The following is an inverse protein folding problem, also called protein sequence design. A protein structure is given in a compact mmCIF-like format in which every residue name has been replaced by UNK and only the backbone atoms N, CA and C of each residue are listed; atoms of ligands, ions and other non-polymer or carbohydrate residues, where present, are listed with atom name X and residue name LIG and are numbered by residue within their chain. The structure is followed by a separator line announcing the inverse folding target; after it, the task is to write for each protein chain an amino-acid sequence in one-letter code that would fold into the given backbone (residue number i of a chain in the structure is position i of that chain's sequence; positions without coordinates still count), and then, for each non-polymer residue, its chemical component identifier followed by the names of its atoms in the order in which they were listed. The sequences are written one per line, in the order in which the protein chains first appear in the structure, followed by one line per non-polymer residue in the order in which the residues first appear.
data_IF_476817795996
#
_entry.id   IF_476817795996
#
_cell.length_a   1.000
_cell.length_b   1.000
_cell.length_c   1.000
_cell.angle_alpha   90.00
_cell.angle_beta   90.00
_cell.angle_gamma   90.00
#
_symmetry.space_group_name_H-M   'P 1'
#
loop_
_entity.id
_entity.type
_entity.pdbx_description
1 polymer ?
#
# COMPACT_ATOMS: atom_id res chain seq x y z
N UNK A 1 3.36 8.54 11.52
CA UNK A 1 2.84 8.70 9.96
C UNK A 1 3.72 8.48 9.14
N UNK A 2 3.73 7.89 7.98
CA UNK A 2 4.57 8.09 6.83
C UNK A 2 5.39 9.59 6.67
N UNK A 3 6.66 9.34 5.75
CA UNK A 3 6.99 10.47 5.29
C UNK A 3 6.11 10.97 4.08
N UNK A 4 5.53 10.59 3.05
CA UNK A 4 4.74 10.81 2.43
C UNK A 4 3.36 11.19 2.60
N UNK A 5 2.59 11.00 3.71
CA UNK A 5 1.22 11.09 4.20
C UNK A 5 1.02 12.75 3.83
N UNK A 6 -0.26 12.87 3.43
CA UNK A 6 -1.31 13.59 3.60
C UNK A 6 -0.97 15.34 4.78
N UNK A 7 -0.87 14.27 5.40
CA UNK A 7 -0.89 15.07 7.15
C UNK A 7 0.75 15.52 7.29
N UNK A 8 1.91 14.65 7.02
CA UNK A 8 3.14 15.55 6.69
C UNK A 8 3.02 17.13 5.83
N UNK A 9 2.38 16.68 4.79
CA UNK A 9 2.27 18.27 3.55
C UNK A 9 1.43 18.92 4.37
N UNK A 10 0.74 19.03 5.04
CA UNK A 10 -0.49 19.99 5.51
C UNK A 10 0.62 20.78 6.83
N UNK A 11 1.37 19.45 7.32
CA UNK A 11 2.28 20.38 8.31
C UNK A 11 3.02 21.12 7.84
N UNK A 12 4.67 20.64 6.53
CA UNK A 12 5.31 21.24 5.98
C UNK A 12 5.04 22.20 5.63
N UNK A 13 3.19 22.71 5.01
CA UNK A 13 2.56 24.20 4.09
C UNK A 13 2.28 24.65 5.46
N UNK A 14 2.35 24.46 6.42
CA UNK A 14 1.61 25.53 7.71
C UNK A 14 0.44 25.50 7.63
N UNK A 15 -0.10 24.35 7.24
CA UNK A 15 -1.83 24.11 7.54
C UNK A 15 -1.96 24.01 8.84
N UNK A 16 -1.06 23.31 9.22
CA UNK A 16 -1.35 22.68 10.88
C UNK A 16 0.19 23.63 11.94
N UNK A 17 -0.49 24.55 12.75
CA UNK A 17 0.17 25.28 13.32
C UNK A 17 1.36 24.42 14.40
N UNK A 18 2.77 24.92 14.88
CA UNK A 18 3.95 23.99 15.43
C UNK A 18 4.95 25.07 15.39
N UNK A 19 5.48 24.91 16.30
CA UNK A 19 6.92 25.74 16.29
C UNK A 19 7.68 25.64 14.54
N UNK A 20 8.44 26.68 14.73
CA UNK A 20 9.41 26.54 13.31
C UNK A 20 10.89 25.39 13.61
N UNK A 21 10.94 25.56 14.91
CA UNK A 21 12.15 23.93 15.16
C UNK A 21 11.42 22.53 14.65
N UNK A 22 10.14 22.41 15.28
CA UNK A 22 9.72 21.06 14.89
C UNK A 22 9.43 21.24 13.26
N UNK A 23 8.94 21.92 12.68
CA UNK A 23 8.82 21.80 11.21
C UNK A 23 10.16 22.19 10.48
N UNK A 24 10.80 22.56 10.91
CA UNK A 24 11.85 22.62 10.39
C UNK A 24 12.47 20.86 10.76
N UNK A 25 13.01 20.39 11.72
CA UNK A 25 13.25 19.27 11.93
C UNK A 25 12.52 17.94 11.17
N UNK A 26 10.77 18.10 11.00
CA UNK A 26 10.20 17.41 10.31
C UNK A 26 10.39 17.71 9.06
N UNK A 27 10.67 18.40 8.29
CA UNK A 27 10.90 18.85 6.89
C UNK A 27 12.18 18.38 6.18
N UNK A 28 13.59 18.22 7.76
CA UNK A 28 14.23 17.83 7.16
C UNK A 28 14.42 16.50 6.97
N UNK A 29 14.00 15.27 7.92
CA UNK A 29 13.61 14.42 7.84
C UNK A 29 12.80 13.93 6.92
N UNK A 30 11.64 14.49 6.85
CA UNK A 30 11.11 13.95 5.35
C UNK A 30 11.55 14.19 3.82
N UNK A 31 12.81 14.58 3.88
CA UNK A 31 13.77 15.07 2.73
C UNK A 31 14.52 13.55 2.29
N UNK A 32 15.17 13.07 3.86
CA UNK A 32 16.26 12.32 4.02
C UNK A 32 15.49 10.87 3.66
N UNK A 33 14.03 10.91 4.25
CA UNK A 33 13.51 9.36 4.12
C UNK A 33 13.24 9.19 2.56
N UNK A 34 12.95 10.35 1.97
CA UNK A 34 12.12 10.17 0.49
C UNK A 34 12.76 9.51 -0.34
N UNK A 35 14.46 10.17 -0.17
CA UNK A 35 15.79 9.40 -0.60
C UNK A 35 15.74 7.93 -0.53
N UNK A 36 15.05 7.04 0.16
CA UNK A 36 15.10 5.61 0.51
C UNK A 36 14.07 5.06 -0.04
N UNK A 37 14.12 3.98 -1.07
CA UNK A 37 13.21 3.30 -1.72
C UNK A 37 12.43 2.35 -0.24
N UNK A 38 11.04 2.10 -0.75
CA UNK A 38 10.56 1.62 -0.03
C UNK A 38 10.68 -0.21 0.82
N UNK A 39 11.73 -0.37 -0.47
CA UNK A 39 12.18 -1.68 0.48
C UNK A 39 13.25 -1.61 1.12
N UNK A 40 14.67 -0.22 0.95
CA UNK A 40 14.90 -0.11 2.22
C UNK A 40 14.11 0.13 3.48
N UNK A 41 12.89 1.00 3.32
CA UNK A 41 12.56 0.82 5.02
C UNK A 41 11.55 -0.02 5.35
N UNK A 42 11.44 -1.18 4.87
CA UNK A 42 10.82 -2.21 5.18
C UNK A 42 11.79 -3.14 5.72
N UNK A 43 12.78 -3.65 5.75
CA UNK A 43 14.04 -4.33 6.24
C UNK A 43 13.92 -4.62 7.86
N UNK A 44 13.29 -5.53 7.93
CA UNK A 44 13.79 -6.33 9.41
C UNK A 44 15.37 -5.81 10.11
N UNK A 45 15.13 -5.29 11.24
CA UNK A 45 16.26 -5.25 12.12
C UNK A 45 16.98 -4.20 11.85
N UNK A 46 16.48 -3.19 11.11
CA UNK A 46 16.85 -1.98 10.93
C UNK A 46 16.38 -1.07 11.80
N UNK A 47 17.45 -0.34 12.79
CA UNK A 47 17.24 0.67 13.55
C UNK A 47 16.00 1.81 13.05
N UNK A 48 15.10 1.71 13.54
CA UNK A 48 13.72 2.91 13.82
C UNK A 48 14.23 4.15 13.90
N UNK A 49 13.89 4.66 13.00
CA UNK A 49 14.26 6.18 13.14
C UNK A 49 12.81 6.87 12.97
N UNK A 50 12.80 8.32 13.62
CA UNK A 50 11.58 9.52 13.31
C UNK A 50 11.97 10.31 14.13
N UNK A 51 11.32 11.73 13.84
CA UNK A 51 11.02 12.52 14.26
C UNK A 51 9.41 12.92 15.05
N UNK A 52 9.39 13.57 16.46
CA UNK A 52 8.62 14.10 16.72
C UNK A 52 8.26 15.59 15.90
N UNK A 53 6.74 15.57 16.15
CA UNK A 53 6.46 16.66 15.26
C UNK A 53 5.32 17.90 15.75
N UNK A 54 5.89 17.81 17.46
CA UNK A 54 5.29 18.55 18.42
C UNK A 54 3.99 18.35 18.70
N UNK A 55 2.86 17.66 18.03
CA UNK A 55 1.78 17.32 18.20
C UNK A 55 1.27 16.36 18.79
N UNK A 56 0.24 16.11 19.16
CA UNK A 56 -0.65 14.73 19.86
C UNK A 56 -1.51 14.76 19.57
N UNK A 57 -2.27 13.67 18.84
CA UNK A 57 -3.16 13.06 18.48
C UNK A 57 -4.23 12.63 20.17
N UNK A 58 -5.54 12.74 20.22
CA UNK A 58 -6.06 12.59 21.19
C UNK A 58 -6.78 11.10 20.98
N UNK A 59 -6.76 10.36 21.27
CA UNK A 59 -7.23 8.81 21.57
C UNK A 59 -8.90 8.75 21.84
N UNK A 60 -9.86 9.07 21.23
CA UNK A 60 -11.17 9.24 21.39
C UNK A 60 -11.95 8.18 22.37
N UNK A 61 -11.20 6.56 22.62
CA UNK A 61 -11.79 5.94 23.58
C UNK A 61 -11.02 6.14 25.01
N UNK A 62 -10.12 6.95 25.28
CA UNK A 62 -10.06 7.15 26.87
C UNK A 62 -9.39 8.21 27.16
N UNK A 63 -9.69 9.45 26.01
CA UNK A 63 -9.63 10.91 25.53
C UNK A 63 -7.71 11.26 26.70
N UNK A 64 -6.92 10.16 26.41
CA UNK A 64 -5.49 10.08 26.36
C UNK A 64 -5.02 11.07 25.20
N UNK A 65 -3.39 11.33 25.60
CA UNK A 65 -2.84 12.39 24.37
C UNK A 65 -1.87 11.37 24.16
N UNK A 66 -1.66 11.03 22.42
CA UNK A 66 -0.46 10.44 21.86
C UNK A 66 0.29 11.30 21.17
N UNK A 67 0.94 10.59 21.54
CA UNK A 67 2.45 11.90 20.36
C UNK A 67 2.29 11.65 19.14
N UNK A 68 2.60 12.17 18.44
CA UNK A 68 2.78 11.92 16.80
C UNK A 68 4.17 12.17 16.46
N UNK A 69 4.52 11.58 15.46
CA UNK A 69 5.83 10.57 15.10
C UNK A 69 5.99 11.14 13.18
N UNK A 70 6.83 11.74 12.53
CA UNK A 70 6.65 11.16 11.15
C UNK A 70 8.41 9.82 11.34
N UNK A 71 7.79 8.67 10.77
CA UNK A 71 8.35 7.49 10.61
C UNK A 71 8.97 6.84 9.12
N UNK A 72 10.26 6.33 9.47
CA UNK A 72 10.20 5.48 7.65
C UNK A 72 9.64 4.38 7.35
N UNK A 73 9.07 3.42 8.38
CA UNK A 73 8.85 2.18 8.39
C UNK A 73 7.04 2.34 8.22
N UNK A 74 6.34 3.79 8.41
CA UNK A 74 5.05 4.09 8.24
C UNK A 74 4.55 3.80 6.83
N UNK A 75 4.10 2.90 5.97
CA UNK A 75 4.24 3.17 4.58
C UNK A 75 3.05 3.88 4.40
N UNK A 76 3.33 5.21 3.41
CA UNK A 76 2.35 6.08 2.61
C UNK A 76 1.01 5.93 1.76
N UNK A 77 1.07 4.53 1.46
CA UNK A 77 -0.04 4.07 0.30
C UNK A 77 -0.65 3.10 1.25
N UNK A 78 -0.58 2.68 2.70
CA UNK A 78 -1.39 1.82 3.09
C UNK A 78 -2.35 2.92 4.02
N UNK A 79 -3.65 2.35 3.58
CA UNK A 79 -4.67 3.48 4.53
C UNK A 79 -4.38 4.90 4.41
N UNK A 80 -4.52 5.55 5.39
CA UNK A 80 -4.00 7.25 5.01
C UNK A 80 -2.43 7.61 5.35
N UNK A 81 -1.74 6.63 5.25
CA UNK A 81 0.01 6.69 5.59
C UNK A 81 0.10 7.33 7.12
N UNK A 82 -1.28 7.00 8.08
CA UNK A 82 -0.86 7.16 9.21
C UNK A 82 -1.67 5.72 10.40
N UNK A 83 -0.98 5.48 11.25
CA UNK A 83 -1.08 4.47 11.96
C UNK A 83 -1.27 4.89 13.46
N UNK A 84 -1.91 4.25 14.29
CA UNK A 84 -1.47 4.56 16.05
C UNK A 84 -0.80 3.49 15.97
N UNK A 85 0.24 3.69 16.76
CA UNK A 85 1.36 2.82 17.27
C UNK A 85 0.87 1.69 18.48
N UNK A 86 1.02 0.25 18.12
CA UNK A 86 0.49 -0.23 19.62
C UNK A 86 2.15 -1.02 20.07
N UNK A 87 2.98 -0.60 20.55
CA UNK A 87 3.95 -1.02 21.31
C UNK A 87 4.01 -2.50 22.53
N UNK A 88 3.04 -2.37 22.55
CA UNK A 88 2.47 -3.63 23.60
C UNK A 88 2.51 -4.57 23.09
N UNK A 89 2.29 -4.89 21.97
CA UNK A 89 1.31 -5.68 20.67
C UNK A 89 2.06 -5.64 19.63
N UNK A 90 3.21 -4.91 19.09
CA UNK A 90 3.85 -5.00 17.82
C UNK A 90 5.24 -4.81 18.04
N UNK A 91 6.01 -5.58 17.88
CA UNK A 91 7.60 -5.60 18.06
C UNK A 91 7.93 -4.46 17.51
N UNK A 92 7.99 -3.70 16.38
CA UNK A 92 8.52 -2.80 15.66
C UNK A 92 8.21 -1.83 16.43
N UNK A 93 7.20 -1.43 16.75
CA UNK A 93 6.23 -0.45 17.52
C UNK A 93 6.79 -0.30 19.45
N UNK A 94 7.44 -1.35 19.54
CA UNK A 94 7.85 -1.83 20.73
C UNK A 94 9.46 -1.31 20.75
N UNK A 95 10.25 -1.36 19.50
CA UNK A 95 11.66 -0.91 19.31
C UNK A 95 11.41 0.05 19.08
N UNK A 96 10.57 1.06 18.88
CA UNK A 96 10.43 2.38 18.39
C UNK A 96 10.23 3.32 19.87
N UNK A 97 9.01 2.51 20.66
CA UNK A 97 9.29 3.01 21.94
C UNK A 97 10.06 3.43 22.52
N UNK A 98 10.93 1.70 22.69
CA UNK A 98 12.31 2.12 23.72
C UNK A 98 13.17 2.83 23.42
N UNK A 99 13.30 2.81 22.07
CA UNK A 99 13.95 4.09 21.75
C UNK A 99 13.55 5.77 21.57
N UNK A 100 12.64 6.21 21.92
CA UNK A 100 11.94 7.24 21.83
C UNK A 100 11.49 7.69 23.60
N UNK A 101 11.47 6.61 23.97
CA UNK A 101 11.05 6.62 26.00
C UNK A 101 9.86 6.51 25.91
N UNK A 102 8.96 6.17 24.93
CA UNK A 102 7.24 6.16 24.91
C UNK A 102 6.78 5.30 25.80
N UNK A 103 5.54 5.57 26.82
CA UNK A 103 4.71 4.39 27.41
C UNK A 103 4.63 3.24 26.52
N UNK A 104 4.77 2.14 27.15
CA UNK A 104 4.68 0.35 26.52
C UNK A 104 3.28 0.07 27.82
N UNK A 105 2.33 -0.08 27.00
CA UNK A 105 1.54 -0.58 28.25
C UNK A 105 0.54 -1.86 27.51
N UNK A 106 0.41 -2.85 27.71
CA UNK A 106 -0.23 -4.33 27.77
C UNK A 106 -1.42 -3.92 27.73
N UNK A 107 -2.08 -4.41 27.00
CA UNK A 107 -3.66 -4.02 26.69
C UNK A 107 -4.15 -5.30 26.31
N UNK A 108 -3.18 -6.61 26.30
CA UNK A 108 -4.16 -8.28 26.03
C UNK A 108 -3.21 -9.19 26.95
N UNK A 109 -3.71 -9.30 27.72
CA UNK A 109 -2.91 -10.66 28.23
C UNK A 109 -3.36 -11.63 27.34
N UNK A 110 -2.15 -12.69 27.06
CA UNK A 110 -2.53 -14.22 26.72
C UNK A 110 -3.00 -15.26 27.57
N UNK A 111 -3.05 -16.52 26.38
CA UNK A 111 -3.62 -17.51 27.16
C UNK A 111 -2.52 -18.12 28.60
N UNK A 112 -1.38 -17.46 28.66
CA UNK A 112 -0.44 -17.61 29.62
C UNK A 112 -0.52 -16.95 31.06
N UNK A 113 -1.55 -16.01 30.45
CA UNK A 113 -1.53 -15.16 31.57
C UNK A 113 -1.14 -14.21 32.22
N UNK A 114 -0.03 -14.31 31.76
CA UNK A 114 0.67 -13.21 32.57
C UNK A 114 0.47 -11.23 31.67
N UNK A 115 0.48 -10.61 33.20
CA UNK A 115 0.02 -9.63 33.24
C UNK A 115 0.71 -8.31 33.31
N UNK A 116 2.14 -8.77 33.34
CA UNK A 116 2.86 -7.38 33.55
C UNK A 116 3.18 -6.79 32.79
N UNK A 117 4.24 -5.66 33.17
CA UNK A 117 4.94 -4.45 32.80
C UNK A 117 5.99 -5.62 31.27
N UNK A 118 5.78 -5.17 30.31
CA UNK A 118 6.61 -5.32 28.84
C UNK A 118 8.18 -4.34 29.08
N UNK A 119 9.23 -4.97 29.63
CA UNK A 119 9.89 -4.56 29.31
C UNK A 119 11.29 -5.26 28.18
N UNK A 120 10.67 -6.35 27.81
CA UNK A 120 11.65 -6.98 26.59
C UNK A 120 10.70 -7.65 25.80
N UNK A 121 11.23 -7.38 24.26
CA UNK A 121 10.81 -7.79 23.17
C UNK A 121 10.04 -8.90 23.38
N UNK A 122 10.51 -9.91 23.54
CA UNK A 122 10.25 -11.84 23.52
C UNK A 122 8.64 -11.43 24.44
N UNK A 123 8.60 -10.37 25.17
CA UNK A 123 7.05 -10.42 26.68
C UNK A 123 6.24 -9.79 25.31
N UNK A 124 6.35 -9.27 24.08
CA UNK A 124 5.18 -8.59 23.20
C UNK A 124 4.71 -9.77 22.34
N UNK A 125 3.25 -9.67 22.91
CA UNK A 125 2.13 -11.04 21.93
C UNK A 125 1.54 -10.21 20.98
N UNK A 126 2.45 -10.45 19.69
CA UNK A 126 2.03 -9.78 18.62
C UNK A 126 0.51 -10.33 17.63
N UNK A 127 0.29 -11.85 18.21
CA UNK A 127 -0.61 -12.69 17.51
C UNK A 127 -1.99 -12.88 19.02
N UNK A 128 -1.90 -11.59 19.43
CA UNK A 128 -3.36 -11.84 20.77
C UNK A 128 -4.65 -12.66 20.28
N UNK A 129 -5.08 -13.28 19.37
CA UNK A 129 -6.27 -13.87 18.88
C UNK A 129 -6.90 -14.53 19.93
N UNK A 130 -6.35 -15.00 21.32
CA UNK A 130 -6.51 -16.14 22.50
C UNK A 130 -5.71 -14.78 23.27
N UNK A 131 -6.85 -15.11 24.56
CA UNK A 131 -6.54 -13.85 25.77
C UNK A 131 -7.59 -12.71 25.57
N UNK A 132 -7.71 -11.84 26.53
CA UNK A 132 -8.41 -10.75 26.65
C UNK A 132 -7.46 -9.56 27.00
N UNK A 133 -8.81 -8.75 26.90
CA UNK A 133 -8.17 -6.98 26.60
C UNK A 133 -7.97 -6.82 28.30
N UNK A 134 -6.77 -5.95 28.36
CA UNK A 134 -6.48 -5.32 30.00
C UNK A 134 -6.17 -3.98 29.21
N UNK A 135 -6.48 -3.18 30.69
CA UNK A 135 -5.85 -1.54 30.60
C UNK A 135 -7.03 -1.03 28.97
N UNK A 136 -7.78 -1.36 28.83
CA UNK A 136 -8.90 -0.98 27.63
C UNK A 136 -9.98 -0.55 27.87
N UNK A 137 -10.49 -0.15 29.13
CA UNK A 137 -11.67 0.35 29.20
C UNK A 137 -13.32 -0.14 29.10
N UNK A 138 -14.07 -0.15 28.74
CA UNK A 138 -14.87 -1.27 28.47
C UNK A 138 -15.07 -2.46 28.00
N UNK A 139 -13.84 -2.64 27.35
CA UNK A 139 -13.05 -3.74 26.26
C UNK A 139 -12.52 -4.28 27.43
N UNK A 140 -12.35 -4.37 28.38
CA UNK A 140 -11.61 -5.11 29.71
C UNK A 140 -12.25 -6.31 30.08
N UNK A 141 -11.47 -7.17 30.02
CA UNK A 141 -11.82 -8.84 30.10
C UNK A 141 -12.79 -9.26 28.91
N UNK A 142 -12.96 -9.11 27.71
CA UNK A 142 -13.30 -9.13 26.45
C UNK A 142 -12.58 -9.99 25.70
N UNK A 143 -12.78 -11.18 25.07
CA UNK A 143 -11.78 -12.45 24.21
C UNK A 143 -11.65 -11.16 23.12
N UNK A 144 -10.46 -11.70 22.20
CA UNK A 144 -10.30 -10.58 20.74
C UNK A 144 -11.90 -10.55 19.76
N UNK A 145 -12.02 -11.56 19.29
CA UNK A 145 -13.06 -11.30 18.66
C UNK A 145 -14.49 -10.60 19.23
N UNK A 146 -15.18 -10.50 20.35
CA UNK A 146 -15.97 -9.61 20.96
C UNK A 146 -15.59 -8.49 21.13
N UNK A 147 -14.35 -8.13 21.48
CA UNK A 147 -13.69 -6.66 21.93
C UNK A 147 -13.35 -5.87 20.35
N UNK A 148 -12.78 -7.06 19.34
CA UNK A 148 -12.94 -6.20 18.14
C UNK A 148 -14.20 -5.88 17.88
N UNK A 149 -15.15 -6.68 17.48
CA UNK A 149 -16.42 -6.33 17.48
C UNK A 149 -17.44 -5.41 18.08
N UNK A 150 -17.31 -5.21 19.50
CA UNK A 150 -17.25 -4.16 20.51
C UNK A 150 -16.93 -2.87 19.48
N UNK A 151 -15.89 -2.61 19.07
CA UNK A 151 -14.90 -1.50 19.01
C UNK A 151 -15.42 -1.32 17.69
N UNK A 152 -15.72 -1.82 17.14
CA UNK A 152 -16.28 -1.55 15.47
C UNK A 152 -17.97 -0.97 15.73
N UNK A 153 -18.75 -1.31 16.41
CA UNK A 153 -20.22 -1.12 16.85
C UNK A 153 -19.55 -0.18 17.18
N UNK A 154 -18.98 0.42 18.42
CA UNK A 154 -18.79 1.35 18.96
C UNK A 154 -18.53 2.94 17.72
N UNK A 155 -17.60 2.65 17.12
CA UNK A 155 -16.73 3.27 16.10
C UNK A 155 -18.46 3.63 15.01
N UNK A 156 -18.92 3.08 15.01
CA UNK A 156 -20.37 3.39 13.93
C UNK A 156 -21.10 3.92 14.87
N UNK A 157 -21.42 3.07 15.83
CA UNK A 157 -22.39 4.34 16.35
C UNK A 157 -21.99 5.68 16.99
N UNK A 158 -20.81 6.01 17.12
CA UNK A 158 -20.27 7.67 17.36
C UNK A 158 -20.19 7.94 15.59
N UNK A 159 -20.36 7.73 14.88
CA UNK A 159 -20.15 8.25 13.19
C UNK A 159 -18.44 8.40 13.41
N UNK A 160 -17.24 7.58 13.66
CA UNK A 160 -16.17 7.59 13.71
C UNK A 160 -15.42 7.07 12.84
N UNK A 161 -16.37 5.77 12.38
CA UNK A 161 -16.17 4.82 11.59
C UNK A 161 -17.06 3.88 10.74
N UNK A 162 -16.63 3.30 9.78
CA UNK A 162 -17.54 2.14 9.33
C UNK A 162 -16.80 0.51 9.19
N UNK A 163 -17.37 -0.14 9.29
CA UNK A 163 -17.11 -1.56 8.60
C UNK A 163 -16.53 -1.77 7.04
N UNK A 164 -15.50 -1.59 6.58
CA UNK A 164 -15.28 -1.82 5.51
C UNK A 164 -15.14 -3.46 4.99
N UNK A 165 -15.07 -4.21 4.13
CA UNK A 165 -14.61 -5.43 3.39
C UNK A 165 -13.10 -4.89 2.80
N UNK A 166 -12.03 -5.56 3.06
CA UNK A 166 -10.89 -5.25 2.01
C UNK A 166 -10.31 -6.54 1.90
N UNK A 167 -9.87 -6.61 0.27
CA UNK A 167 -9.65 -8.46 0.03
C UNK A 167 -8.16 -7.65 0.37
N UNK A 168 -7.27 -8.93 0.29
CA UNK A 168 -5.74 -9.34 0.69
C UNK A 168 -5.45 -9.63 -0.67
N UNK A 169 -5.72 -10.18 -1.49
CA UNK A 169 -5.71 -10.20 -3.43
C UNK A 169 -4.77 -9.17 -3.66
N UNK A 170 -3.41 -8.71 -4.00
CA UNK A 170 -3.08 -8.15 -5.10
C UNK A 170 -3.69 -7.86 -6.62
N UNK A 171 -3.72 -6.93 -7.14
CA UNK A 171 -4.69 -6.86 -8.51
C UNK A 171 -3.35 -7.44 -8.94
N UNK A 172 -4.37 -7.94 -9.88
CA UNK A 172 -3.37 -9.32 -11.09
C UNK A 172 -2.79 -8.20 -12.80
N UNK A 173 -1.57 -7.91 -12.32
CA UNK A 173 -0.90 -7.47 -13.69
C UNK A 173 -1.29 -8.22 -14.45
N UNK A 174 -2.06 -7.78 -15.95
CA UNK A 174 -2.09 -8.15 -17.09
C UNK A 174 -0.87 -8.12 -18.04
N UNK A 175 -0.05 -7.44 -17.40
CA UNK A 175 1.04 -7.21 -18.53
C UNK A 175 1.82 -7.37 -18.93
N UNK A 176 2.43 -8.36 -19.66
CA UNK A 176 3.93 -9.02 -19.90
C UNK A 176 4.96 -9.07 -20.67
N UNK A 177 5.95 -8.30 -20.50
CA UNK A 177 7.12 -7.78 -21.65
C UNK A 177 7.81 -9.36 -22.28
N UNK A 178 6.84 -9.56 -23.17
CA UNK A 178 7.64 -11.08 -24.09
C UNK A 178 6.51 -10.86 -25.72
N UNK A 179 7.11 -11.37 -26.31
CA UNK A 179 6.20 -11.70 -27.82
C UNK A 179 5.30 -12.30 -27.67
N UNK A 180 5.15 -13.45 -27.42
CA UNK A 180 3.67 -14.15 -27.37
C UNK A 180 2.98 -13.97 -26.48
N UNK A 181 1.48 -13.77 -27.00
CA UNK A 181 0.50 -13.61 -26.49
C UNK A 181 -0.75 -12.35 -26.62
N UNK A 182 -1.94 -12.45 -26.45
CA UNK A 182 -2.56 -11.38 -27.04
C UNK A 182 -2.25 -10.05 -26.76
N UNK A 183 -1.74 -9.29 -27.92
CA UNK A 183 -1.39 -8.05 -27.60
C UNK A 183 -2.23 -7.10 -26.87
N UNK A 184 -1.86 -6.02 -26.51
CA UNK A 184 -3.08 -5.47 -25.72
C UNK A 184 -3.22 -4.00 -26.28
N UNK A 185 -4.74 -3.83 -26.16
CA UNK A 185 -4.87 -3.46 -27.65
C UNK A 185 -5.41 -1.91 -26.88
N UNK A 186 -4.21 -1.17 -26.75
CA UNK A 186 -3.97 0.09 -26.35
C UNK A 186 -3.36 1.03 -27.01
N UNK A 187 -3.77 2.37 -27.51
CA UNK A 187 -2.50 3.50 -27.72
C UNK A 187 -2.31 4.53 -26.83
N UNK A 188 -1.01 4.38 -26.67
CA UNK A 188 -0.65 6.03 -26.16
C UNK A 188 -0.39 7.56 -26.80
N UNK A 189 -1.13 8.67 -26.46
CA UNK A 189 -0.83 9.81 -27.13
C UNK A 189 -0.75 10.91 -26.36
N UNK A 190 0.12 11.67 -26.48
CA UNK A 190 0.97 12.69 -25.74
C UNK A 190 -0.34 13.53 -25.18
N UNK A 191 -1.15 13.82 -26.11
CA UNK A 191 -1.93 14.64 -26.09
C UNK A 191 -3.38 14.23 -25.47
N UNK A 192 -3.81 13.03 -25.40
CA UNK A 192 -5.20 12.78 -25.43
C UNK A 192 -4.79 11.66 -24.16
N UNK A 193 -3.67 11.02 -24.18
CA UNK A 193 -3.28 9.78 -22.41
C UNK A 193 -3.51 8.36 -23.52
N UNK A 194 -3.89 7.40 -22.57
CA UNK A 194 -3.99 6.24 -23.16
C UNK A 194 -5.69 5.83 -23.54
N UNK A 195 -5.56 5.24 -25.01
CA UNK A 195 -6.92 5.52 -25.65
C UNK A 195 -7.12 3.78 -26.09
N UNK A 196 -8.36 3.22 -26.15
CA UNK A 196 -8.55 1.47 -26.89
C UNK A 196 -8.20 1.41 -27.91
N UNK A 197 -7.67 0.81 -29.15
CA UNK A 197 -7.51 0.67 -30.08
C UNK A 197 -9.26 0.41 -30.99
N UNK A 198 -9.63 1.17 -31.95
CA UNK A 198 -10.38 1.29 -32.63
C UNK A 198 -11.00 -0.24 -32.83
N UNK A 199 -12.36 -0.71 -32.56
CA UNK A 199 -12.94 -1.92 -33.05
C UNK A 199 -12.69 -2.03 -34.28
N UNK A 200 -12.91 -0.93 -35.51
CA UNK A 200 -12.57 -1.55 -36.70
C UNK A 200 -10.96 -2.37 -36.78
N UNK A 201 -10.33 -1.87 -35.99
CA UNK A 201 -8.86 -1.90 -35.95
C UNK A 201 -8.41 -3.60 -35.48
N UNK A 202 -9.45 -4.44 -34.90
CA UNK A 202 -9.32 -5.50 -33.85
C UNK A 202 -9.15 -6.67 -35.03
N UNK A 203 -8.48 -7.82 -34.87
CA UNK A 203 -7.83 -8.12 -33.43
C UNK A 203 -6.43 -7.39 -33.83
N UNK A 204 -5.47 -6.81 -32.72
CA UNK A 204 -4.36 -6.43 -33.21
C UNK A 204 -3.16 -7.52 -33.15
N UNK A 205 -2.61 -8.06 -34.35
CA UNK A 205 -2.30 -9.06 -34.69
C UNK A 205 -0.62 -8.63 -34.56
N UNK A 206 0.16 -9.91 -33.79
CA UNK A 206 1.46 -10.11 -33.82
C UNK A 206 2.31 -9.89 -35.10
N UNK A 207 3.68 -8.74 -35.07
CA UNK A 207 4.28 -8.91 -36.46
C UNK A 207 5.29 -10.30 -36.53
N UNK A 208 5.26 -10.91 -37.73
CA UNK A 208 6.53 -11.56 -37.67
C UNK A 208 7.89 -11.14 -37.97
N UNK A 209 8.41 -11.37 -36.58
CA UNK A 209 9.61 -11.32 -36.09
C UNK A 209 10.92 -12.18 -35.81
N UNK A 210 12.01 -12.20 -36.14
CA UNK A 210 13.05 -12.84 -36.03
C UNK A 210 13.57 -12.94 -34.45
N UNK A 211 13.71 -11.58 -34.06
CA UNK A 211 14.16 -11.28 -32.98
C UNK A 211 13.28 -11.37 -31.98
N UNK A 212 12.76 -12.46 -31.17
CA UNK A 212 11.54 -12.61 -30.32
C UNK A 212 12.31 -12.91 -29.05
N UNK A 213 13.04 -12.93 -28.17
CA UNK A 213 13.78 -13.38 -26.82
C UNK A 213 13.99 -11.77 -26.15
N UNK A 214 13.54 -11.80 -25.26
CA UNK A 214 14.03 -11.00 -24.15
C UNK A 214 15.43 -10.79 -23.93
N UNK A 215 15.78 -9.53 -23.97
CA UNK A 215 17.08 -9.11 -24.11
C UNK A 215 17.55 -8.56 -22.79
N UNK A 216 16.60 -8.68 -21.52
CA UNK A 216 17.37 -8.50 -19.99
C UNK A 216 16.60 -6.83 -20.18
N UNK A 217 16.35 -5.83 -20.39
CA UNK A 217 16.19 -4.52 -20.30
C UNK A 217 14.98 -4.46 -19.98
N UNK A 218 14.11 -5.50 -19.31
CA UNK A 218 12.29 -5.56 -19.05
C UNK A 218 11.67 -4.56 -19.90
N UNK A 219 11.91 -4.45 -21.31
CA UNK A 219 11.31 -4.35 -22.24
C UNK A 219 10.58 -5.32 -23.26
N UNK A 220 9.49 -4.93 -23.82
CA UNK A 220 8.61 -6.49 -24.49
C UNK A 220 9.79 -6.31 -25.85
N UNK A 221 9.75 -7.46 -26.76
CA UNK A 221 10.39 -7.24 -27.78
C UNK A 221 9.76 -6.57 -29.16
N UNK A 222 8.73 -6.46 -29.15
CA UNK A 222 7.53 -5.51 -29.81
C UNK A 222 8.00 -4.56 -29.57
N UNK A 223 8.63 -3.66 -28.92
CA UNK A 223 9.15 -2.14 -28.20
C UNK A 223 10.38 -1.62 -29.64
N UNK A 224 10.93 -2.79 -30.02
CA UNK A 224 11.84 -2.85 -31.03
C UNK A 224 11.15 -2.81 -32.49
N UNK A 225 10.00 -3.10 -33.00
CA UNK A 225 9.63 -2.86 -34.39
C UNK A 225 8.64 -1.61 -34.31
N UNK A 226 9.15 -0.52 -34.38
CA UNK A 226 8.52 0.26 -35.10
C UNK A 226 7.46 0.06 -36.17
N UNK A 227 7.24 -0.43 -36.90
CA UNK A 227 6.26 -0.63 -37.77
C UNK A 227 4.91 -1.58 -36.48
N UNK A 228 5.04 -2.05 -35.80
CA UNK A 228 3.53 -2.57 -34.77
C UNK A 228 3.60 -1.79 -33.99
N UNK A 229 4.85 -0.64 -33.15
CA UNK A 229 4.02 0.36 -32.37
C UNK A 229 3.47 1.60 -32.54
N UNK A 230 4.44 2.46 -33.82
CA UNK A 230 4.13 3.49 -34.54
C UNK A 230 2.73 3.39 -34.93
N UNK A 231 1.98 4.65 -34.81
CA UNK A 231 0.21 4.37 -34.50
C UNK A 231 -0.08 6.04 -35.23
N UNK A 232 -1.09 6.27 -35.55
CA UNK A 232 -2.02 7.74 -35.17
C UNK A 232 -2.83 7.71 -34.00
N UNK A 233 -3.13 8.66 -33.26
CA UNK A 233 -3.99 8.87 -32.13
C UNK A 233 -5.83 8.88 -32.74
N UNK A 234 -6.54 7.84 -32.50
CA UNK A 234 -7.90 7.90 -32.91
C UNK A 234 -8.47 8.83 -32.56
N UNK A 235 -7.93 9.95 -31.81
CA UNK A 235 -9.14 10.70 -31.20
C UNK A 235 -8.36 12.23 -31.75
N UNK A 236 -7.41 12.37 -31.75
CA UNK A 236 -6.84 13.64 -32.25
C UNK A 236 -5.61 13.62 -34.22
N UNK A 237 -5.51 12.37 -34.21
CA UNK A 237 -5.16 12.09 -35.23
C UNK A 237 -3.71 12.10 -35.84
N UNK A 238 -2.98 13.00 -34.54
CA UNK A 238 -1.66 13.07 -33.80
C UNK A 238 -0.64 11.52 -33.87
N UNK A 239 0.87 11.88 -33.40
CA UNK A 239 1.74 10.82 -33.74
C UNK A 239 1.54 10.36 -32.65
N UNK A 240 1.08 8.84 -32.49
CA UNK A 240 0.65 7.59 -31.15
C UNK A 240 1.77 6.27 -30.86
N UNK A 241 1.51 5.72 -29.93
CA UNK A 241 2.33 4.49 -30.14
C UNK A 241 1.30 3.53 -29.02
N UNK A 242 1.27 1.77 -29.95
CA UNK A 242 0.55 1.71 -29.55
C UNK A 242 1.56 0.58 -28.54
N UNK A 243 0.43 0.41 -27.13
CA UNK A 243 1.01 -0.86 -25.65
C UNK A 243 1.98 -1.78 -26.68
N UNK A 244 3.37 -1.94 -26.51
CA UNK A 244 3.87 -3.50 -26.93
C UNK A 244 4.02 -4.43 -25.64
N UNK A 245 3.44 -4.36 -24.90
CA UNK A 245 3.25 -5.17 -24.12
C UNK A 245 2.10 -6.64 -24.34
N UNK A 246 2.24 -7.73 -23.71
CA UNK A 246 0.80 -8.61 -24.32
C UNK A 246 0.40 -8.91 -23.21
N UNK A 247 -0.50 -9.25 -22.86
CA UNK A 247 -1.26 -10.15 -22.05
C UNK A 247 -1.06 -11.20 -21.51
N UNK A 248 -1.03 -11.72 -19.61
CA UNK A 248 -0.78 -12.65 -19.48
C UNK A 248 -1.54 -13.57 -20.18
N UNK A 249 -0.99 -14.83 -20.35
CA UNK A 249 -1.43 -15.94 -20.76
C UNK A 249 -2.76 -17.00 -20.61
N UNK A 250 -2.90 -16.29 -19.57
CA UNK A 250 -4.03 -17.09 -18.34
C UNK A 250 -5.48 -15.71 -18.27
N UNK A 251 -5.20 -14.88 -18.81
CA UNK A 251 -6.20 -14.01 -19.70
C UNK A 251 -6.60 -14.55 -20.62
N UNK A 252 -5.32 -14.85 -21.78
CA UNK A 252 -6.09 -15.73 -23.14
C UNK A 252 -6.75 -17.03 -23.11
N UNK A 253 -6.04 -18.22 -21.81
CA UNK A 253 -6.29 -19.40 -21.87
C UNK A 253 -7.88 -19.52 -21.26
N UNK A 254 -8.36 -18.69 -20.61
CA UNK A 254 -9.61 -18.62 -19.60
C UNK A 254 -10.98 -18.53 -20.45
N UNK A 255 -10.31 -18.22 -21.77
CA UNK A 255 -11.47 -17.92 -22.54
C UNK A 255 -11.80 -19.36 -23.40
N UNK A 256 -10.98 -20.32 -23.23
CA UNK A 256 -11.40 -21.52 -23.88
C UNK A 256 -13.14 -21.78 -24.03
N UNK A 257 -13.55 -22.26 -22.94
CA UNK A 257 -14.69 -22.38 -22.58
C UNK A 257 -15.73 -21.60 -23.77
N UNK A 258 -15.79 -20.42 -23.80
CA UNK A 258 -16.74 -19.35 -24.78
C UNK A 258 -16.44 -20.04 -25.92
N UNK A 259 -15.20 -20.84 -26.70
CA UNK A 259 -14.59 -20.89 -28.16
C UNK A 259 -15.12 -22.21 -28.21
N UNK A 260 -16.05 -22.98 -27.43
CA UNK A 260 -16.65 -24.24 -27.35
C UNK A 260 -17.58 -23.88 -28.54
N UNK A 261 -18.13 -23.06 -28.31
CA UNK A 261 -20.25 -23.22 -29.22
C UNK A 261 -19.43 -22.37 -30.95
N UNK A 262 -18.20 -22.06 -30.98
CA UNK A 262 -18.12 -21.75 -31.94
C UNK A 262 -16.71 -22.04 -32.43
N UNK A 263 -16.25 -23.30 -31.72
CA UNK A 263 -15.01 -23.83 -32.81
C UNK A 263 -14.95 -24.29 -33.93
N UNK A 264 -15.90 -24.33 -34.93
CA UNK A 264 -16.35 -24.38 -35.86
C UNK A 264 -16.58 -23.40 -37.63
N UNK A 265 -16.10 -22.27 -36.76
CA UNK A 265 -16.49 -20.95 -37.04
C UNK A 265 -14.98 -20.43 -36.99
N UNK A 266 -14.57 -19.75 -38.13
CA UNK A 266 -13.76 -19.39 -38.71
C UNK A 266 -13.46 -17.94 -38.67
#
# INVERSE_FOLDING_TARGET
SSPTSPYDICFIKGIITVSEENKRSVADYVEKAKKKTEQERIIEGKEKTGVFTGLYAINWINNKKVPVYVTDFVLGNVGTGAVQGCPGHDKKDFQFAKKFGLPIIRVVVGEDGYDSSIEKEEQVIEHGMKGHFVNSEFLNGLGFEEGLQKTMDYFEEKGWGKRVTTYRLRDWCVSRQRYWGPPIPMIHCEKCGWLPVPESELPVLLPDIKDYLPDGSGKSPLAKVPEFYLTKCPKCGGDAERETDVSDTFLDSAWYYYRYPSSREH
#
